data_IF_160504921430
#
_entry.id   IF_160504921430
#
_cell.length_a   1.000
_cell.length_b   1.000
_cell.length_c   1.000
_cell.angle_alpha   90.00
_cell.angle_beta   90.00
_cell.angle_gamma   90.00
#
_symmetry.space_group_name_H-M   'P 1'
#
loop_
_entity.id
_entity.type
_entity.pdbx_description
1 polymer ?
#
# COMPACT_ATOMS: atom_id res chain seq x y z
N UNK A 1 -3.66 18.25 -2.29
CA UNK A 1 -4.01 17.95 -3.97
C UNK A 1 -5.26 17.99 -4.57
N UNK A 2 -6.07 16.83 -4.10
CA UNK A 2 -7.40 17.26 -4.60
C UNK A 2 -8.27 18.39 -4.85
N UNK A 3 -8.15 19.43 -4.83
CA UNK A 3 -8.95 20.93 -4.50
C UNK A 3 -8.14 21.48 -5.98
N UNK A 4 -7.26 21.08 -6.11
CA UNK A 4 -6.38 21.67 -7.64
C UNK A 4 -7.32 22.19 -8.37
N UNK A 5 -7.81 20.97 -9.30
CA UNK A 5 -8.84 20.81 -10.15
C UNK A 5 -9.87 21.70 -9.96
N UNK A 6 -10.63 21.96 -8.80
CA UNK A 6 -11.80 22.77 -7.90
C UNK A 6 -11.20 24.54 -8.57
N UNK A 7 -10.14 24.40 -7.77
CA UNK A 7 -9.49 26.07 -7.67
C UNK A 7 -9.16 26.48 -9.10
N UNK A 8 -8.56 25.50 -9.98
CA UNK A 8 -8.38 25.89 -11.04
C UNK A 8 -9.56 26.05 -12.56
N UNK A 9 -10.37 25.53 -11.73
CA UNK A 9 -11.86 25.75 -12.70
C UNK A 9 -12.69 26.97 -12.35
N UNK A 10 -12.20 27.16 -10.98
CA UNK A 10 -12.77 28.85 -10.63
C UNK A 10 -12.55 29.96 -11.45
N UNK A 11 -11.17 30.28 -11.45
CA UNK A 11 -10.27 30.79 -12.78
C UNK A 11 -10.86 30.32 -14.19
N UNK A 12 -11.58 29.73 -14.46
CA UNK A 12 -11.79 29.36 -16.06
C UNK A 12 -10.63 28.59 -16.85
N UNK A 13 -9.83 27.78 -16.15
CA UNK A 13 -8.73 27.53 -16.64
C UNK A 13 -9.12 26.33 -17.85
N UNK A 14 -10.10 25.65 -17.83
CA UNK A 14 -10.94 25.06 -18.68
C UNK A 14 -10.96 25.83 -20.60
N UNK A 15 -12.04 26.88 -19.92
CA UNK A 15 -12.30 27.50 -21.07
C UNK A 15 -10.88 28.61 -21.36
N UNK A 16 -10.08 29.30 -20.63
CA UNK A 16 -9.19 29.45 -21.30
C UNK A 16 -8.78 28.53 -22.76
N UNK A 17 -8.12 27.42 -21.86
CA UNK A 17 -7.62 26.81 -22.88
C UNK A 17 -7.85 25.91 -24.16
N UNK A 18 -9.34 26.01 -24.12
CA UNK A 18 -10.15 25.93 -25.44
C UNK A 18 -10.29 26.62 -25.97
N UNK A 19 -10.44 28.10 -25.57
CA UNK A 19 -10.17 29.09 -26.29
C UNK A 19 -8.97 29.33 -27.56
N UNK A 20 -7.60 29.12 -26.19
CA UNK A 20 -6.55 29.17 -26.54
C UNK A 20 -6.55 27.92 -28.00
N UNK A 21 -6.58 26.79 -27.66
CA UNK A 21 -6.69 25.71 -28.75
C UNK A 21 -7.57 25.88 -29.78
N UNK A 22 -8.57 26.91 -29.62
CA UNK A 22 -9.84 26.79 -31.23
C UNK A 22 -10.29 25.61 -30.67
N UNK A 23 -10.61 25.21 -29.37
CA UNK A 23 -11.62 23.72 -29.72
C UNK A 23 -13.21 24.00 -29.29
N UNK A 24 -13.82 23.34 -29.59
CA UNK A 24 -15.18 23.86 -29.51
C UNK A 24 -15.83 22.99 -28.03
N UNK A 25 -15.73 23.09 -27.31
CA UNK A 25 -15.68 22.39 -25.95
C UNK A 25 -16.94 22.46 -25.36
N UNK A 26 -17.82 21.78 -24.55
CA UNK A 26 -19.09 21.72 -23.75
C UNK A 26 -18.24 22.48 -21.94
N UNK A 27 -19.23 23.06 -21.51
CA UNK A 27 -18.71 23.32 -20.23
C UNK A 27 -18.48 21.94 -19.35
N UNK A 28 -17.17 22.31 -18.22
CA UNK A 28 -16.72 21.01 -18.01
C UNK A 28 -17.77 20.37 -16.83
N UNK A 29 -18.04 19.58 -16.49
CA UNK A 29 -19.04 19.00 -15.63
C UNK A 29 -18.13 18.42 -13.92
N UNK A 30 -17.83 19.25 -13.39
CA UNK A 30 -17.14 19.15 -12.15
C UNK A 30 -17.84 18.65 -11.05
N UNK A 31 -19.08 18.16 -10.91
CA UNK A 31 -19.72 17.87 -9.71
C UNK A 31 -19.42 16.69 -9.18
N UNK A 32 -19.19 15.39 -9.77
CA UNK A 32 -18.75 13.97 -8.76
C UNK A 32 -17.16 14.37 -8.71
N UNK A 33 -16.49 15.29 -9.28
CA UNK A 33 -14.83 15.84 -8.57
C UNK A 33 -15.46 16.85 -7.11
N UNK A 34 -16.14 17.91 -6.88
CA UNK A 34 -16.75 18.69 -6.11
C UNK A 34 -17.00 17.10 -4.80
N UNK A 35 -18.01 16.50 -5.63
CA UNK A 35 -18.58 15.59 -4.28
C UNK A 35 -17.48 14.59 -3.58
N UNK A 36 -16.83 14.02 -4.59
CA UNK A 36 -15.74 13.21 -3.76
C UNK A 36 -14.54 14.34 -3.20
N UNK A 37 -14.16 14.98 -3.29
CA UNK A 37 -13.53 16.41 -2.52
C UNK A 37 -14.67 16.59 -1.44
N UNK A 38 -15.86 16.53 -1.62
CA UNK A 38 -16.47 16.59 0.17
C UNK A 38 -16.09 15.64 0.73
N UNK A 39 -16.39 14.78 0.23
CA UNK A 39 -16.69 13.44 0.94
C UNK A 39 -15.05 13.03 1.71
N UNK A 40 -14.11 13.40 1.08
CA UNK A 40 -12.98 13.40 1.69
C UNK A 40 -12.95 14.35 2.90
N UNK A 41 -12.76 15.32 2.76
CA UNK A 41 -13.25 16.47 4.15
C UNK A 41 -14.07 15.37 5.57
N UNK A 42 -14.64 14.77 4.78
CA UNK A 42 -15.92 14.33 6.07
C UNK A 42 -15.69 12.98 6.42
N UNK A 43 -14.41 12.29 6.15
CA UNK A 43 -14.67 11.08 6.72
C UNK A 43 -14.60 10.64 7.86
N UNK A 44 -15.24 10.20 8.77
CA UNK A 44 -15.99 9.27 9.91
C UNK A 44 -15.44 8.23 10.59
N UNK A 45 -14.42 7.45 9.63
CA UNK A 45 -14.11 6.50 10.06
C UNK A 45 -11.99 6.61 10.25
N UNK A 46 -11.54 5.73 11.03
CA UNK A 46 -9.97 5.66 10.91
C UNK A 46 -9.44 4.40 10.46
N UNK A 47 -8.47 3.97 10.03
CA UNK A 47 -8.02 2.48 10.17
C UNK A 47 -6.71 3.05 10.16
N UNK A 48 -5.93 2.09 10.59
CA UNK A 48 -4.32 2.58 10.47
C UNK A 48 -3.79 1.01 9.92
N UNK A 49 -3.08 1.28 8.59
CA UNK A 49 -2.46 0.19 8.09
C UNK A 49 -0.84 0.67 8.48
N UNK A 50 -0.25 -0.62 8.80
CA UNK A 50 1.20 -1.37 8.70
C UNK A 50 2.05 -1.62 7.14
N UNK A 51 2.88 -0.50 7.08
CA UNK A 51 3.27 -0.60 5.50
C UNK A 51 4.92 -1.34 6.37
N UNK A 52 4.86 -2.55 5.88
CA UNK A 52 5.92 -3.10 6.56
C UNK A 52 7.44 -3.53 4.62
N UNK A 53 8.22 -2.57 4.93
CA UNK A 53 9.21 -1.99 4.13
C UNK A 53 10.13 -1.56 4.48
N UNK A 54 11.44 -1.78 3.32
CA UNK A 54 12.94 -1.57 3.57
C UNK A 54 13.43 0.51 3.55
N UNK A 55 12.08 1.09 2.62
CA UNK A 55 12.43 2.07 2.34
C UNK A 55 11.45 3.19 2.81
N UNK A 56 11.33 2.79 4.19
CA UNK A 56 10.47 3.62 5.76
C UNK A 56 10.85 5.14 5.62
N UNK A 57 12.28 5.15 5.70
CA UNK A 57 12.83 6.31 5.66
C UNK A 57 12.79 7.62 4.62
N UNK A 58 12.37 6.82 3.59
CA UNK A 58 11.87 7.53 2.04
C UNK A 58 10.89 7.36 1.76
N UNK A 59 9.66 8.23 2.38
CA UNK A 59 8.52 7.61 2.07
C UNK A 59 7.82 7.79 0.50
N UNK A 60 8.34 8.91 0.00
CA UNK A 60 8.22 8.96 -1.22
C UNK A 60 8.43 7.42 -2.52
N UNK A 61 9.12 6.62 -2.05
CA UNK A 61 9.35 5.13 -2.67
C UNK A 61 7.78 4.65 -2.42
N UNK A 62 7.28 5.05 -1.82
CA UNK A 62 5.76 4.08 -1.60
C UNK A 62 4.60 4.94 -2.07
N UNK A 63 4.98 6.50 -1.94
CA UNK A 63 3.94 7.48 -2.86
C UNK A 63 2.61 6.72 -3.40
N UNK A 64 2.57 6.09 -4.43
CA UNK A 64 2.12 5.33 -4.92
C UNK A 64 0.54 4.24 -4.26
N UNK A 65 1.50 3.66 -3.37
CA UNK A 65 0.92 2.73 -2.58
C UNK A 65 0.08 3.18 -1.41
N UNK A 66 0.53 4.54 -0.79
CA UNK A 66 -0.13 5.02 0.27
C UNK A 66 -0.96 6.04 -0.28
N UNK A 67 -1.03 6.81 -1.71
CA UNK A 67 -2.44 7.12 -2.32
C UNK A 67 -3.28 5.87 -2.30
N UNK A 68 -2.60 4.82 -3.34
CA UNK A 68 -3.66 3.80 -3.61
C UNK A 68 -4.59 3.25 -2.11
N UNK A 69 -3.86 3.36 -0.94
CA UNK A 69 -4.65 3.34 0.49
C UNK A 69 -5.68 3.75 0.66
N UNK A 70 -5.28 5.12 0.62
CA UNK A 70 -6.03 6.62 1.26
C UNK A 70 -7.21 6.54 0.00
N UNK A 71 -7.35 6.31 -1.45
CA UNK A 71 -8.30 6.46 -2.46
C UNK A 71 -8.88 4.89 -1.82
N UNK A 72 -8.91 3.66 -1.44
CA UNK A 72 -9.17 2.82 -1.11
C UNK A 72 -10.30 3.03 0.38
N UNK A 73 -9.65 3.93 1.17
CA UNK A 73 -10.24 4.90 2.79
C UNK A 73 -11.16 5.53 1.86
N UNK A 74 -11.39 6.33 1.12
CA UNK A 74 -12.42 7.18 0.76
C UNK A 74 -13.08 6.58 0.49
N UNK A 75 -13.29 5.41 -1.07
CA UNK A 75 -13.82 5.07 -0.67
C UNK A 75 -14.82 4.40 -0.18
N UNK A 76 -14.48 4.27 1.10
CA UNK A 76 -15.24 3.16 2.63
C UNK A 76 -15.25 4.33 3.65
N UNK A 77 -15.01 6.13 3.35
CA UNK A 77 -15.40 6.87 4.30
C UNK A 77 -14.44 7.08 5.27
N UNK A 78 -13.27 6.15 5.22
CA UNK A 78 -12.35 6.06 5.92
C UNK A 78 -10.39 7.11 6.08
N UNK A 79 -10.41 7.60 6.70
CA UNK A 79 -9.13 7.81 6.89
C UNK A 79 -7.98 6.83 6.98
N UNK A 80 -7.20 6.27 6.23
CA UNK A 80 -5.96 5.87 6.36
C UNK A 80 -4.44 6.38 6.97
N UNK A 81 -4.59 6.07 8.39
CA UNK A 81 -3.22 6.67 8.93
C UNK A 81 -2.18 4.91 8.33
N UNK A 82 -0.59 5.45 7.83
CA UNK A 82 0.07 4.97 7.42
C UNK A 82 1.24 4.10 8.71
N UNK A 83 1.06 3.18 9.54
CA UNK A 83 2.39 3.09 10.20
C UNK A 83 3.35 2.61 9.62
N UNK A 84 4.47 3.26 9.34
CA UNK A 84 5.49 3.07 8.53
C UNK A 84 6.62 2.10 9.57
N UNK A 85 6.91 0.92 9.21
CA UNK A 85 7.23 -0.31 9.75
C UNK A 85 8.94 -0.76 9.27
N UNK A 86 10.29 -0.34 9.35
CA UNK A 86 11.00 -0.75 8.73
C UNK A 86 10.95 -2.40 8.78
N UNK A 87 11.39 -3.10 8.26
CA UNK A 87 11.28 -4.88 7.82
C UNK A 87 12.58 -5.46 8.23
N UNK A 88 13.92 -4.46 8.16
CA UNK A 88 14.97 -4.97 8.98
C UNK A 88 15.12 -5.01 10.91
N UNK A 89 13.96 -4.30 11.05
CA UNK A 89 13.82 -4.19 12.56
C UNK A 89 12.95 -5.39 12.77
N UNK A 90 11.68 -5.82 12.42
CA UNK A 90 11.31 -6.64 12.58
C UNK A 90 11.79 -8.11 12.95
N UNK A 91 11.56 -8.68 14.19
CA UNK A 91 11.82 -9.99 14.52
C UNK A 91 10.72 -10.54 15.00
N UNK A 92 10.84 -12.23 15.58
CA UNK A 92 10.08 -12.61 16.10
C UNK A 92 9.25 -12.57 17.53
N UNK A 93 10.03 -11.56 18.54
CA UNK A 93 9.96 -11.54 19.80
C UNK A 93 9.57 -10.19 19.59
N UNK A 94 9.53 -9.33 18.82
CA UNK A 94 9.44 -7.50 18.97
C UNK A 94 7.63 -7.73 17.41
N UNK A 95 7.53 -8.35 17.11
CA UNK A 95 6.43 -8.51 15.47
C UNK A 95 5.11 -7.64 16.10
N UNK A 96 4.55 -8.22 16.98
CA UNK A 96 3.65 -7.72 17.85
C UNK A 96 4.04 -6.37 18.72
N UNK A 97 4.85 -5.92 19.15
CA UNK A 97 4.87 -4.22 19.27
C UNK A 97 4.83 -3.28 17.95
N UNK A 98 5.16 -3.68 16.65
CA UNK A 98 4.81 -3.13 15.66
C UNK A 98 3.37 -3.41 14.94
N UNK A 99 3.03 -4.78 15.26
CA UNK A 99 1.92 -5.26 14.62
C UNK A 99 0.42 -4.77 15.31
N UNK A 100 0.73 -4.80 16.20
CA UNK A 100 -0.62 -5.45 17.64
C UNK A 100 -1.64 -4.20 17.63
N UNK A 101 -1.42 -3.19 17.02
CA UNK A 101 -2.36 -1.96 17.57
C UNK A 101 -2.81 -1.86 15.40
N UNK A 102 -2.53 -2.62 14.62
CA UNK A 102 -2.91 -2.16 13.45
C UNK A 102 -4.54 -2.54 12.77
N UNK A 103 -4.82 -2.18 11.78
CA UNK A 103 -6.30 -2.68 10.89
C UNK A 103 -5.76 -3.42 10.17
N UNK A 104 -4.79 -3.28 9.18
CA UNK A 104 -4.09 -4.01 8.23
C UNK A 104 -2.92 -4.10 8.00
N UNK A 105 -2.22 -5.01 7.31
CA UNK A 105 -1.06 -5.27 7.03
C UNK A 105 -0.56 -5.06 5.46
N UNK A 106 0.25 -4.25 5.16
CA UNK A 106 0.91 -4.41 3.66
C UNK A 106 2.48 -4.51 3.79
N UNK A 107 3.27 -5.46 2.83
CA UNK A 107 4.44 -5.85 2.47
C UNK A 107 4.09 -5.62 0.82
N UNK A 108 5.05 -4.19 0.73
CA UNK A 108 5.07 -4.05 -0.75
C UNK A 108 6.48 -4.37 -1.96
N UNK A 109 6.33 -4.15 -3.52
CA UNK A 109 7.22 -5.15 -3.80
C UNK A 109 8.53 -3.98 -3.43
N UNK A 110 9.89 -5.05 -4.04
CA UNK A 110 11.28 -4.27 -3.43
C UNK A 110 12.13 -5.57 -4.28
N UNK A 111 13.48 -5.39 -4.45
CA UNK A 111 13.86 -6.07 -5.48
C UNK A 111 15.62 -6.39 -4.03
N UNK A 112 16.12 -7.41 -4.11
CA UNK A 112 17.39 -7.62 -3.20
C UNK A 112 17.01 -8.10 -2.14
N UNK A 113 17.83 -8.62 -1.01
CA UNK A 113 17.20 -9.57 0.11
C UNK A 113 17.29 -8.83 1.39
N UNK A 114 17.37 -7.41 1.79
CA UNK A 114 17.50 -6.69 2.41
C UNK A 114 16.30 -6.76 3.26
N UNK A 115 15.81 -7.25 4.47
CA UNK A 115 14.63 -7.25 4.93
C UNK A 115 13.28 -8.45 5.23
N UNK A 116 14.51 -9.50 4.18
CA UNK A 116 13.27 -10.45 3.70
C UNK A 116 12.82 -11.12 5.20
N UNK A 117 13.54 -12.01 6.00
CA UNK A 117 12.74 -12.16 6.86
C UNK A 117 11.65 -11.34 7.81
N UNK A 118 11.68 -10.17 8.32
CA UNK A 118 10.98 -9.72 9.28
C UNK A 118 9.83 -9.19 8.57
N UNK A 119 9.95 -9.23 6.77
CA UNK A 119 8.66 -9.34 6.11
C UNK A 119 7.46 -10.81 6.14
N UNK A 120 8.58 -11.63 6.28
CA UNK A 120 7.94 -13.37 6.43
C UNK A 120 7.39 -13.07 7.64
N UNK A 121 8.02 -12.66 8.94
CA UNK A 121 7.69 -12.82 10.26
C UNK A 121 6.54 -11.76 10.51
N UNK A 122 6.68 -10.90 9.87
CA UNK A 122 5.24 -9.58 9.51
C UNK A 122 4.18 -10.31 9.39
N UNK A 123 4.11 -11.36 8.00
CA UNK A 123 3.08 -12.03 7.20
C UNK A 123 2.78 -13.01 8.18
N UNK A 124 3.68 -13.75 8.52
CA UNK A 124 2.95 -14.98 10.06
C UNK A 124 2.32 -14.25 10.88
N UNK A 125 2.82 -13.44 11.30
CA UNK A 125 2.03 -12.65 12.68
C UNK A 125 0.47 -11.79 12.00
N UNK A 126 0.36 -11.58 11.03
CA UNK A 126 -0.87 -11.27 10.19
C UNK A 126 -1.80 -12.40 10.15
N UNK A 127 -1.55 -13.68 9.95
CA UNK A 127 -2.17 -15.07 9.16
C UNK A 127 -2.46 -15.34 10.73
N UNK A 128 -1.27 -15.57 11.54
CA UNK A 128 -1.57 -15.67 12.95
C UNK A 128 -2.60 -14.98 13.56
N UNK A 129 -2.74 -13.75 13.66
CA UNK A 129 -3.72 -12.73 14.77
C UNK A 129 -4.82 -12.39 13.63
N UNK A 130 -5.10 -13.29 12.35
CA UNK A 130 -6.34 -12.70 11.74
C UNK A 130 -6.48 -11.29 11.54
N UNK A 131 -4.91 -10.72 11.05
CA UNK A 131 -4.89 -9.36 10.25
C UNK A 131 -5.21 -9.57 9.35
N UNK A 132 -5.96 -8.48 7.81
CA UNK A 132 -6.13 -8.47 6.97
C UNK A 132 -4.86 -7.89 5.97
N UNK A 133 -4.36 -8.61 4.89
CA UNK A 133 -2.75 -9.05 4.53
C UNK A 133 -3.12 -8.03 3.38
N UNK A 134 -2.21 -7.72 2.80
CA UNK A 134 -2.08 -7.42 1.18
C UNK A 134 -0.42 -7.22 1.01
N UNK A 135 -0.37 -8.50 0.05
CA UNK A 135 1.18 -8.51 -0.43
C UNK A 135 1.30 -7.99 -2.06
N UNK A 136 2.17 -7.13 -1.75
CA UNK A 136 2.34 -6.51 -3.66
C UNK A 136 3.81 -7.30 -4.32
N UNK A 137 3.53 -7.74 -4.94
CA UNK A 137 4.90 -8.05 -6.02
C UNK A 137 5.82 -9.10 -4.71
N UNK A 138 6.93 -8.35 -4.45
CA UNK A 138 7.65 -9.27 -3.67
C UNK A 138 6.45 -9.92 -2.12
N UNK A 139 5.77 -8.45 -1.86
CA UNK A 139 5.35 -9.43 -0.90
C UNK A 139 4.08 -10.07 -1.29
N UNK A 140 4.11 -10.57 -2.31
CA UNK A 140 2.93 -11.69 -2.87
C UNK A 140 3.76 -12.75 -2.27
N UNK A 141 4.98 -12.91 -2.87
CA UNK A 141 5.97 -14.03 -3.15
C UNK A 141 6.16 -14.36 -1.25
N UNK A 142 6.77 -13.36 -1.24
CA UNK A 142 6.85 -13.89 0.71
C UNK A 142 5.61 -14.41 1.59
N UNK A 143 4.27 -14.14 1.18
CA UNK A 143 3.55 -14.45 1.57
C UNK A 143 3.13 -16.20 1.29
N UNK A 144 3.41 -16.60 -0.16
CA UNK A 144 3.42 -18.22 -0.54
C UNK A 144 4.87 -18.75 -0.01
N UNK A 145 5.68 -18.18 0.17
CA UNK A 145 6.97 -18.72 0.97
C UNK A 145 6.57 -18.79 2.35
N UNK A 146 5.99 -17.74 3.18
CA UNK A 146 5.54 -18.10 4.40
C UNK A 146 4.39 -18.97 4.92
N UNK A 147 3.99 -18.77 3.55
CA UNK A 147 2.57 -19.93 4.14
C UNK A 147 2.96 -21.69 3.89
N UNK A 148 4.13 -21.44 3.14
CA UNK A 148 4.81 -23.16 2.57
C UNK A 148 5.43 -23.79 3.85
N UNK A 149 6.34 -22.51 4.22
CA UNK A 149 6.83 -23.00 5.27
C UNK A 149 6.24 -23.25 6.68
N UNK A 150 5.61 -22.35 7.06
CA UNK A 150 4.95 -22.04 8.11
C UNK A 150 2.93 -23.24 8.42
N UNK A 151 2.44 -23.63 7.51
CA UNK A 151 1.69 -24.16 7.45
C UNK A 151 1.52 -25.60 6.66
N UNK A 152 2.51 -25.35 5.28
CA UNK A 152 2.62 -26.87 4.77
C UNK A 152 3.67 -27.65 5.36
N UNK A 153 4.72 -26.97 5.47
CA UNK A 153 5.88 -27.56 6.59
C UNK A 153 7.06 -27.91 5.43
N UNK A 154 7.23 -27.05 4.53
CA UNK A 154 8.11 -26.90 3.62
C UNK A 154 9.18 -25.87 4.02
N UNK A 155 10.45 -26.68 4.92
CA UNK A 155 10.41 -25.53 5.57
C UNK A 155 12.20 -24.63 4.86
N UNK A 156 12.56 -25.34 3.53
CA UNK A 156 13.09 -25.10 2.44
C UNK A 156 12.44 -24.27 1.56
N UNK A 157 11.35 -23.74 1.46
CA UNK A 157 10.50 -22.97 0.95
C UNK A 157 11.18 -21.76 0.47
N UNK A 158 11.41 -21.52 -0.81
CA UNK A 158 12.01 -19.82 -1.35
C UNK A 158 11.56 -19.77 -2.41
N UNK A 159 11.76 -18.04 -2.63
CA UNK A 159 11.90 -17.58 -3.91
C UNK A 159 13.38 -17.78 -4.98
N UNK A 160 13.20 -18.66 -5.82
CA UNK A 160 15.01 -18.78 -6.93
C UNK A 160 15.26 -17.55 -6.99
N UNK A 161 14.74 -16.26 -6.84
CA UNK A 161 15.46 -14.78 -7.27
C UNK A 161 16.17 -14.42 -6.08
N UNK A 162 15.40 -15.25 -4.86
CA UNK A 162 16.51 -14.61 -3.54
C UNK A 162 17.65 -15.68 -3.11
N UNK A 163 17.11 -16.57 -3.69
CA UNK A 163 18.09 -18.43 -2.47
C UNK A 163 18.31 -19.00 -3.98
N UNK A 164 18.50 -18.71 -5.36
CA UNK A 164 19.16 -19.40 -5.95
C UNK A 164 19.44 -20.98 -6.19
N UNK A 165 19.89 -21.41 -4.99
CA UNK A 165 20.03 -22.70 -4.69
C UNK A 165 18.41 -23.44 -3.80
N UNK A 166 17.12 -22.70 -3.42
CA UNK A 166 15.90 -23.60 -3.63
C UNK A 166 15.74 -24.60 -4.51
N UNK A 167 15.54 -25.78 -3.67
CA UNK A 167 14.91 -26.27 -4.52
C UNK A 167 12.99 -26.48 -4.55
N UNK A 168 12.88 -25.61 -4.22
CA UNK A 168 10.86 -25.09 -4.01
C UNK A 168 10.72 -23.98 -4.08
N UNK A 169 9.48 -23.84 -4.89
CA UNK A 169 8.67 -22.96 -5.15
C UNK A 169 8.42 -22.00 -6.19
N UNK A 170 8.73 -21.20 -6.35
CA UNK A 170 8.69 -19.96 -6.84
C UNK A 170 10.34 -19.81 -7.80
N UNK A 171 9.74 -19.86 -9.19
CA UNK A 171 10.56 -19.26 -10.18
C UNK A 171 10.20 -18.00 -10.79
N UNK A 172 10.95 -17.09 -10.89
CA UNK A 172 10.73 -15.86 -11.65
C UNK A 172 11.92 -15.65 -12.18
#
# INVERSE_FOLDING_TARGET
>A
LYEVPLAMEKENLAQTVCKCLHLDCPEPDIKGWEDMVNSIKNLNKEVTVALVGKYTALHDAYISVVESLKHGGFAHNAQVNIKWVNSEDVTPENVADFLGDVSGVLVPGGFGDRGIDGKIYAIQYARENNIPFLGLCLGMQLSIVEFARNVVGWNDAHSAELDPSTTCLLYT
#
